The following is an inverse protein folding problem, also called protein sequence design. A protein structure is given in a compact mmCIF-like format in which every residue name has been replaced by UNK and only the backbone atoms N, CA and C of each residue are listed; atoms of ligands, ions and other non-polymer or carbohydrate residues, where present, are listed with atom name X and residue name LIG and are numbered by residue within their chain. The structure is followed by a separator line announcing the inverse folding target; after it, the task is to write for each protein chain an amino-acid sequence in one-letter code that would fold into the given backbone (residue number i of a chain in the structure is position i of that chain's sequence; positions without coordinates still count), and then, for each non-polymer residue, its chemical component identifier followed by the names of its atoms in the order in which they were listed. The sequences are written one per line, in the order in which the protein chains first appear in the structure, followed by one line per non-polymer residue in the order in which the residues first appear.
data_IF_754716372738
#
_entry.id   IF_754716372738
#
_cell.length_a   1.000
_cell.length_b   1.000
_cell.length_c   1.000
_cell.angle_alpha   90.00
_cell.angle_beta   90.00
_cell.angle_gamma   90.00
#
_symmetry.space_group_name_H-M   'P 1'
#
loop_
_entity.id
_entity.type
_entity.pdbx_description
1 polymer ?
#
# COMPACT_ATOMS: atom_id res chain seq x y z
N UNK A 1 -26.31 -20.51 26.73
CA UNK A 1 -26.47 -19.72 26.57
C UNK A 1 -25.05 -18.86 25.67
N UNK A 2 -24.14 -18.82 26.02
CA UNK A 2 -22.58 -18.12 25.78
C UNK A 2 -22.06 -18.99 24.50
N UNK A 3 -22.22 -19.98 24.06
CA UNK A 3 -22.18 -20.54 22.71
C UNK A 3 -22.79 -19.76 21.57
N UNK A 4 -24.34 -20.05 22.08
CA UNK A 4 -25.08 -19.44 21.21
C UNK A 4 -24.88 -17.76 20.47
N UNK A 5 -24.67 -17.02 21.85
CA UNK A 5 -23.65 -15.53 21.35
C UNK A 5 -22.61 -15.54 20.43
N UNK A 6 -21.90 -16.49 20.25
CA UNK A 6 -20.50 -16.43 19.69
C UNK A 6 -20.83 -16.59 18.39
N UNK A 7 -21.97 -17.29 17.64
CA UNK A 7 -21.84 -17.44 16.73
C UNK A 7 -22.95 -16.83 15.82
N UNK A 8 -23.96 -15.90 17.22
CA UNK A 8 -24.80 -15.02 16.29
C UNK A 8 -24.09 -13.88 16.59
N UNK A 9 -22.57 -13.44 16.78
CA UNK A 9 -21.35 -12.16 16.40
C UNK A 9 -21.06 -12.49 15.17
N UNK A 10 -20.50 -13.82 15.10
CA UNK A 10 -19.90 -14.49 13.74
C UNK A 10 -20.53 -14.19 12.69
N UNK A 11 -22.25 -14.76 12.57
CA UNK A 11 -22.75 -14.29 11.55
C UNK A 11 -23.23 -12.74 11.38
N UNK A 12 -23.29 -12.09 12.05
CA UNK A 12 -23.65 -10.25 11.99
C UNK A 12 -22.72 -10.13 11.56
N UNK A 13 -21.18 -9.82 11.80
CA UNK A 13 -19.99 -9.86 11.16
C UNK A 13 -19.85 -10.26 9.68
N UNK A 14 -19.98 -12.00 9.73
CA UNK A 14 -20.04 -12.32 8.31
C UNK A 14 -21.28 -11.56 7.49
N UNK A 15 -22.21 -10.97 7.93
CA UNK A 15 -23.70 -10.49 7.08
C UNK A 15 -23.04 -9.24 6.73
N UNK A 16 -22.40 -8.53 7.88
CA UNK A 16 -21.89 -6.99 7.27
C UNK A 16 -20.66 -6.88 6.63
N UNK A 17 -20.01 -7.93 6.34
CA UNK A 17 -19.02 -8.15 5.47
C UNK A 17 -19.72 -8.13 4.02
N UNK A 18 -20.67 -8.92 4.32
CA UNK A 18 -21.07 -9.42 2.71
C UNK A 18 -21.81 -8.15 2.19
N UNK A 19 -22.52 -7.12 3.27
CA UNK A 19 -23.44 -6.34 2.65
C UNK A 19 -22.57 -4.91 2.14
N UNK A 20 -21.05 -5.07 2.88
CA UNK A 20 -20.01 -3.45 2.62
C UNK A 20 -19.21 -4.11 1.03
N UNK A 21 -19.28 -5.57 0.38
CA UNK A 21 -19.00 -6.10 -0.75
C UNK A 21 -20.07 -6.02 -1.74
N UNK A 22 -21.35 -5.99 -1.25
CA UNK A 22 -23.00 -5.55 -2.35
C UNK A 22 -22.88 -4.44 -2.97
N UNK A 23 -22.15 -3.27 -2.57
CA UNK A 23 -22.57 -1.85 -3.25
C UNK A 23 -21.64 -1.64 -4.26
N UNK A 24 -20.11 -2.75 -4.49
CA UNK A 24 -19.68 -2.05 -5.54
C UNK A 24 -19.51 -3.55 -6.50
N UNK A 25 -19.45 -3.43 -7.93
CA UNK A 25 -19.57 -4.28 -8.79
C UNK A 25 -18.07 -5.01 -9.13
N UNK A 26 -16.69 -4.65 -8.87
CA UNK A 26 -15.73 -4.90 -8.83
C UNK A 26 -15.41 -4.26 -10.15
N UNK A 27 -15.08 -3.12 -10.39
CA UNK A 27 -15.02 -2.77 -11.51
C UNK A 27 -13.59 -2.04 -11.62
N UNK A 28 -12.52 -2.48 -12.24
CA UNK A 28 -11.13 -1.93 -11.98
C UNK A 28 -11.03 -0.51 -12.94
N UNK A 29 -11.41 -0.71 -14.01
CA UNK A 29 -11.62 0.53 -14.14
C UNK A 29 -12.29 2.33 -13.72
N UNK A 30 -13.40 1.77 -13.15
CA UNK A 30 -14.02 2.46 -12.15
C UNK A 30 -13.01 3.20 -11.07
N UNK A 31 -12.51 1.86 -10.42
CA UNK A 31 -11.46 2.46 -9.11
C UNK A 31 -10.34 3.05 -9.87
N UNK A 32 -9.93 2.79 -11.35
CA UNK A 32 -8.71 3.52 -11.99
C UNK A 32 -9.18 5.11 -12.13
N UNK A 33 -10.43 5.09 -12.65
CA UNK A 33 -11.41 6.99 -12.50
C UNK A 33 -11.65 7.63 -11.15
N UNK A 34 -11.23 6.98 -10.22
CA UNK A 34 -11.27 7.51 -9.10
C UNK A 34 -10.33 7.65 -8.69
N UNK A 35 -9.11 7.44 -9.14
CA UNK A 35 -7.55 7.76 -8.73
C UNK A 35 -7.10 8.73 -9.32
N UNK A 36 -7.45 8.81 -10.44
CA UNK A 36 -7.48 10.11 -11.78
C UNK A 36 -7.91 11.41 -11.04
N UNK A 37 -9.44 11.21 -10.41
CA UNK A 37 -9.76 12.54 -9.57
C UNK A 37 -9.02 12.78 -8.16
N UNK A 38 -8.84 11.44 -7.63
CA UNK A 38 -7.99 11.79 -6.15
C UNK A 38 -6.69 12.81 -6.76
N UNK A 39 -5.81 12.50 -8.15
CA UNK A 39 -4.70 12.89 -8.23
C UNK A 39 -5.31 15.36 -8.46
N UNK A 40 -6.62 14.81 -8.82
CA UNK A 40 -7.14 16.49 -9.85
C UNK A 40 -7.37 17.25 -8.46
N UNK A 41 -7.99 16.39 -7.08
CA UNK A 41 -8.71 17.11 -5.92
C UNK A 41 -7.68 17.51 -4.75
N UNK A 42 -7.64 18.72 -4.74
CA UNK A 42 -7.09 18.94 -3.30
C UNK A 42 -7.55 18.61 -1.85
N UNK A 43 -8.68 18.84 -2.39
CA UNK A 43 -9.83 18.38 -0.74
C UNK A 43 -9.64 16.91 -0.30
N UNK A 44 -9.03 16.67 0.44
CA UNK A 44 -8.33 15.91 1.59
C UNK A 44 -10.03 14.40 1.57
N UNK A 45 -11.13 15.52 2.04
CA UNK A 45 -12.47 14.72 2.62
C UNK A 45 -12.70 13.75 1.27
N UNK A 46 -12.42 14.90 -0.45
CA UNK A 46 -13.02 14.39 -1.48
C UNK A 46 -12.08 12.89 -1.56
N UNK A 47 -10.73 13.05 -1.20
CA UNK A 47 -9.84 12.18 -2.16
C UNK A 47 -10.22 11.30 -1.17
N UNK A 48 -10.15 11.48 0.34
CA UNK A 48 -10.60 10.27 1.25
C UNK A 48 -12.14 9.09 0.73
N UNK A 49 -13.11 10.20 0.41
CA UNK A 49 -14.15 9.13 -0.41
C UNK A 49 -14.00 8.80 -1.54
N UNK A 50 -12.65 8.85 -2.39
CA UNK A 50 -13.01 8.52 -3.63
C UNK A 50 -11.71 7.34 -3.35
N UNK A 51 -10.83 7.08 -2.69
CA UNK A 51 -9.77 6.24 -2.49
C UNK A 51 -10.94 4.91 -1.91
N UNK A 52 -11.83 5.18 -0.62
CA UNK A 52 -12.54 4.43 -0.13
C UNK A 52 -13.29 3.59 -1.32
N UNK A 53 -13.96 4.33 -2.15
CA UNK A 53 -14.94 3.96 -3.26
C UNK A 53 -13.94 3.41 -4.23
N UNK A 54 -12.76 3.96 -4.63
CA UNK A 54 -11.42 3.12 -5.43
C UNK A 54 -11.18 1.35 -4.82
N UNK A 55 -11.03 1.54 -3.63
CA UNK A 55 -10.61 0.80 -2.27
C UNK A 55 -12.12 -0.12 -2.27
N UNK A 56 -13.10 -0.42 -2.45
CA UNK A 56 -14.35 -1.23 -2.53
C UNK A 56 -14.36 -1.79 -3.62
N UNK A 57 -13.79 -0.93 -4.89
CA UNK A 57 -14.34 -1.63 -6.34
C UNK A 57 -13.04 -2.56 -6.70
N UNK A 58 -11.96 -2.42 -6.45
CA UNK A 58 -10.32 -3.32 -6.27
C UNK A 58 -10.92 -4.52 -5.59
N UNK A 59 -11.15 -4.53 -4.44
CA UNK A 59 -11.86 -5.76 -3.34
C UNK A 59 -12.42 -6.52 -4.17
N UNK A 60 -13.81 -6.00 -4.40
CA UNK A 60 -14.77 -6.33 -5.30
C UNK A 60 -14.71 -7.48 -6.33
N UNK A 61 -13.51 -7.05 -6.66
CA UNK A 61 -13.21 -7.08 -8.48
C UNK A 61 -12.12 -8.71 -8.28
N UNK A 62 -11.37 -8.73 -7.28
CA UNK A 62 -11.02 -9.90 -7.06
C UNK A 62 -11.24 -11.18 -6.69
N UNK A 63 -12.57 -10.61 -6.30
CA UNK A 63 -13.49 -11.92 -6.04
C UNK A 63 -14.39 -12.74 -7.42
N UNK A 64 -14.38 -11.26 -8.28
CA UNK A 64 -14.58 -12.31 -9.38
C UNK A 64 -13.66 -12.92 -10.35
N UNK A 65 -13.71 -14.21 -10.54
CA UNK A 65 -13.15 -15.42 -11.63
C UNK A 65 -12.23 -14.11 -12.11
N UNK A 66 -13.13 -14.38 -13.49
CA UNK A 66 -12.54 -13.54 -14.98
C UNK A 66 -11.83 -11.91 -14.19
N UNK A 67 -12.08 -11.36 -13.36
CA UNK A 67 -11.46 -10.06 -13.26
C UNK A 67 -10.16 -10.47 -12.37
N UNK A 68 -10.09 -11.59 -11.61
CA UNK A 68 -9.10 -11.92 -10.63
C UNK A 68 -7.58 -12.51 -11.91
N UNK A 69 -7.79 -12.92 -12.87
CA UNK A 69 -7.32 -13.78 -13.81
C UNK A 69 -6.60 -12.37 -15.23
N UNK A 70 -7.02 -11.29 -14.63
CA UNK A 70 -6.01 -9.77 -15.18
C UNK A 70 -5.51 -9.13 -14.75
N UNK A 71 -4.26 -9.04 -15.64
CA UNK A 71 -3.12 -8.53 -14.69
C UNK A 71 -3.10 -6.79 -14.61
N UNK A 72 -4.54 -6.16 -15.37
CA UNK A 72 -4.83 -4.78 -15.32
C UNK A 72 -5.72 -4.75 -13.97
N UNK A 73 -6.43 -5.55 -13.38
CA UNK A 73 -7.28 -5.71 -12.35
C UNK A 73 -6.31 -5.95 -11.01
N UNK A 74 -5.07 -6.15 -10.96
CA UNK A 74 -4.18 -6.14 -10.03
C UNK A 74 -2.91 -4.61 -10.17
N UNK A 75 -2.71 -4.64 -11.80
CA UNK A 75 -1.83 -3.03 -11.10
C UNK A 75 -2.90 -1.88 -10.67
N UNK A 76 -4.12 -2.23 -11.03
CA UNK A 76 -5.30 -0.61 -10.19
C UNK A 76 -5.33 -1.19 -9.15
N UNK A 77 -5.56 -2.25 -8.32
CA UNK A 77 -5.52 -2.54 -6.56
C UNK A 77 -3.95 -2.56 -6.23
N UNK A 78 -2.91 -2.52 -6.80
CA UNK A 78 -2.05 -2.36 -6.11
C UNK A 78 -1.54 -0.81 -6.47
N UNK A 79 -2.01 -0.03 -7.38
CA UNK A 79 -1.70 1.18 -7.42
C UNK A 79 -3.17 2.39 -6.13
N UNK A 80 -3.73 1.73 -6.22
CA UNK A 80 -5.24 2.11 -5.21
C UNK A 80 -4.57 1.62 -3.56
N UNK A 81 -4.01 0.83 -3.46
CA UNK A 81 -3.92 0.91 -2.53
C UNK A 81 -2.05 1.14 -1.98
N UNK A 82 -1.95 1.58 -2.85
CA UNK A 82 -0.50 2.49 -3.06
C UNK A 82 -0.79 4.23 -2.58
N UNK A 83 -1.85 4.32 -2.99
CA UNK A 83 -2.24 5.60 -3.25
C UNK A 83 -2.70 5.65 -1.05
N UNK A 84 -3.17 4.75 -1.06
CA UNK A 84 -3.85 4.70 0.71
C UNK A 84 -2.69 4.59 1.40
N UNK A 85 -1.59 3.92 1.15
CA UNK A 85 -0.43 4.07 2.26
C UNK A 85 0.09 4.88 2.14
N UNK A 86 0.27 6.10 1.23
CA UNK A 86 0.71 7.83 1.11
C UNK A 86 -0.15 8.33 1.73
N UNK A 87 -1.41 8.23 1.66
CA UNK A 87 -2.42 9.37 1.96
C UNK A 87 -2.97 9.20 3.11
N UNK A 88 -3.52 8.30 3.17
CA UNK A 88 -4.67 7.95 4.81
C UNK A 88 -4.65 6.60 4.83
N UNK A 89 -3.28 5.84 5.34
CA UNK A 89 -3.10 4.64 5.99
C UNK A 89 -3.59 4.39 7.08
N UNK A 90 -4.69 5.09 7.52
CA UNK A 90 -5.90 4.61 8.61
C UNK A 90 -7.20 4.38 7.58
N UNK A 91 -6.94 3.93 6.36
CA UNK A 91 -8.14 3.46 5.56
C UNK A 91 -7.48 2.04 5.86
N UNK A 92 -6.46 1.92 5.53
CA UNK A 92 -6.33 -0.04 5.81
C UNK A 92 -4.40 0.05 5.89
N UNK A 93 -4.34 -0.43 7.20
CA UNK A 93 -3.17 -0.67 8.07
C UNK A 93 -2.36 -1.60 7.06
N UNK A 94 -2.80 -2.44 6.53
CA UNK A 94 -2.02 -3.50 5.90
C UNK A 94 -1.81 -3.01 4.05
N UNK A 95 -2.14 -1.53 3.55
CA UNK A 95 -2.04 -0.88 2.02
C UNK A 95 -0.78 -0.88 1.85
N UNK A 96 0.10 -1.48 2.35
CA UNK A 96 1.67 -1.08 1.79
C UNK A 96 1.59 -3.23 1.53
N UNK A 97 1.19 -4.03 2.02
CA UNK A 97 1.37 -5.59 1.78
C UNK A 97 0.07 -5.60 0.28
N UNK A 98 -0.67 -4.94 0.57
CA UNK A 98 -2.02 -5.35 -0.57
C UNK A 98 -1.32 -4.97 -1.24
N UNK A 99 -0.34 -3.31 -1.38
CA UNK A 99 -0.45 -3.10 -2.92
C UNK A 99 0.83 -3.96 -3.29
N UNK A 100 1.84 -4.33 -2.71
CA UNK A 100 2.78 -5.21 -2.88
C UNK A 100 2.28 -7.20 -3.44
N UNK A 101 1.81 -7.12 -2.88
CA UNK A 101 1.03 -8.51 -3.05
C UNK A 101 0.01 -8.53 -4.50
N UNK A 102 -0.51 -7.44 -4.58
CA UNK A 102 -0.84 -6.98 -5.78
C UNK A 102 0.00 -6.59 -6.92
N UNK A 103 0.97 -6.56 -6.64
CA UNK A 103 2.26 -5.97 -7.64
C UNK A 103 3.09 -7.06 -8.15
N UNK A 104 3.32 -8.11 -7.20
CA UNK A 104 4.19 -9.58 -6.89
C UNK A 104 2.84 -10.45 -7.96
N UNK A 105 1.63 -10.42 -8.03
CA UNK A 105 0.45 -11.35 -8.64
C UNK A 105 1.44 -10.76 -10.39
N UNK A 106 1.45 -9.92 -10.32
CA UNK A 106 1.89 -9.24 -12.37
C UNK A 106 3.16 -10.35 -12.08
N UNK A 107 3.05 -11.09 -13.40
CA UNK A 107 4.12 -11.92 -13.69
C UNK A 107 4.16 -12.95 -12.97
N UNK A 108 3.38 -13.05 -11.84
CA UNK A 108 3.69 -14.38 -11.43
C UNK A 108 2.75 -15.71 -11.47
N UNK A 109 1.63 -15.36 -10.81
CA UNK A 109 0.17 -15.92 -10.95
C UNK A 109 -0.54 -15.07 -11.96
N UNK A 110 -0.51 -14.40 -12.48
CA UNK A 110 -1.33 -13.60 -13.48
C UNK A 110 -0.25 -13.21 -15.03
N UNK A 111 0.18 -14.01 -16.07
CA UNK A 111 1.00 -13.53 -16.48
C UNK A 111 0.48 -12.26 -17.78
N UNK A 112 1.39 -11.50 -17.99
CA UNK A 112 0.71 -10.31 -19.10
C UNK A 112 2.15 -10.07 -20.03
N UNK A 113 2.11 -9.82 -20.97
CA UNK A 113 3.44 -9.40 -22.15
C UNK A 113 3.03 -8.11 -22.45
N UNK A 114 2.17 -7.82 -21.38
CA UNK A 114 1.25 -6.23 -21.98
C UNK A 114 2.37 -5.43 -21.24
N UNK A 115 2.72 -4.52 -22.13
CA UNK A 115 4.30 -3.77 -21.50
C UNK A 115 3.94 -2.32 -21.41
N UNK A 116 2.79 -1.97 -21.24
CA UNK A 116 2.32 -0.96 -19.95
C UNK A 116 1.47 -0.86 -19.06
N UNK A 117 0.91 -2.30 -18.25
CA UNK A 117 0.70 -2.66 -17.29
C UNK A 117 2.40 -2.72 -16.60
N UNK A 118 3.35 -3.77 -17.00
CA UNK A 118 4.47 -3.96 -16.28
C UNK A 118 5.09 -2.43 -15.96
N UNK A 119 4.96 -1.42 -16.86
CA UNK A 119 5.88 -0.71 -17.13
C UNK A 119 4.76 0.50 -15.84
N UNK A 120 3.60 0.12 -15.69
CA UNK A 120 2.35 0.62 -14.70
C UNK A 120 2.55 0.53 -13.32
N UNK A 121 3.25 -0.90 -13.56
CA UNK A 121 3.83 -2.16 -11.94
C UNK A 121 4.95 -1.52 -11.56
N UNK A 122 5.69 -1.11 -12.12
CA UNK A 122 7.03 -1.07 -11.92
C UNK A 122 7.12 0.27 -11.23
N UNK A 123 6.71 1.56 -12.19
CA UNK A 123 6.04 2.80 -11.84
C UNK A 123 5.47 2.77 -10.40
N UNK A 124 4.28 1.95 -10.02
CA UNK A 124 4.14 2.62 -9.08
C UNK A 124 4.74 1.88 -7.70
N UNK A 125 5.33 1.24 -7.53
CA UNK A 125 6.32 -0.21 -6.80
C UNK A 125 7.49 0.97 -6.49
N UNK A 126 7.85 1.71 -7.77
CA UNK A 126 9.16 2.58 -7.57
C UNK A 126 8.62 4.05 -6.57
N UNK A 127 7.83 4.43 -7.48
CA UNK A 127 7.05 5.86 -6.87
C UNK A 127 6.50 5.56 -5.40
N UNK A 128 6.05 4.50 -4.88
CA UNK A 128 5.69 4.13 -3.57
C UNK A 128 7.13 4.22 -2.25
N UNK A 129 8.16 3.33 -2.75
CA UNK A 129 9.19 3.37 -2.59
C UNK A 129 10.15 4.85 -1.95
N UNK A 130 9.53 5.37 -3.56
CA UNK A 130 10.31 7.01 -3.53
C UNK A 130 9.62 7.97 -2.15
N UNK A 131 8.56 7.80 -2.15
CA UNK A 131 7.83 8.41 -1.03
C UNK A 131 8.24 8.04 0.12
N UNK A 132 8.38 7.26 0.88
CA UNK A 132 8.56 6.70 1.69
C UNK A 132 10.08 6.72 2.04
N UNK A 133 11.17 7.27 1.37
CA UNK A 133 12.55 7.68 1.27
C UNK A 133 12.10 9.08 1.32
N UNK A 134 11.62 9.91 0.98
CA UNK A 134 11.60 11.12 1.02
C UNK A 134 11.05 11.96 2.11
N UNK A 135 9.73 11.30 2.65
CA UNK A 135 8.78 10.91 4.11
C UNK A 135 10.19 10.80 5.61
N UNK A 136 11.02 9.73 5.19
CA UNK A 136 12.47 9.74 6.22
C UNK A 136 13.11 10.90 5.66
N UNK A 137 13.72 11.21 4.75
CA UNK A 137 14.51 12.65 4.38
C UNK A 137 13.62 13.79 5.52
N UNK A 138 12.48 14.08 4.90
CA UNK A 138 11.68 15.24 5.41
C UNK A 138 11.80 15.20 7.09
N UNK A 139 11.23 13.54 7.64
CA UNK A 139 11.41 13.38 9.13
C UNK A 139 12.91 14.39 9.89
N UNK A 140 14.37 13.80 9.10
CA UNK A 140 15.63 13.91 9.32
C UNK A 140 15.71 15.67 9.29
N UNK A 141 15.00 16.72 8.37
CA UNK A 141 15.06 17.57 8.11
C UNK A 141 14.40 18.86 8.86
N UNK A 142 13.76 18.43 9.63
CA UNK A 142 12.24 18.92 10.79
C UNK A 142 13.06 20.51 11.07
N UNK A 143 12.68 20.92 11.76
CA UNK A 143 12.53 22.59 11.57
C UNK A 143 13.46 22.83 12.80
N UNK A 144 13.37 22.13 13.55
CA UNK A 144 13.93 22.12 15.01
C UNK A 144 14.96 20.83 15.32
N UNK A 145 14.51 19.37 15.71
CA UNK A 145 15.36 18.53 15.86
C UNK A 145 14.87 17.14 14.92
N UNK A 146 15.74 16.47 14.20
CA UNK A 146 15.38 15.27 13.59
C UNK A 146 14.59 14.52 14.51
N UNK A 147 13.55 14.02 13.44
CA UNK A 147 12.41 12.66 13.96
C UNK A 147 13.25 11.90 13.31
N UNK A 148 14.27 11.10 14.05
CA UNK A 148 14.68 9.84 13.93
C UNK A 148 13.05 8.19 13.71
N UNK A 149 13.09 8.24 15.02
CA UNK A 149 11.76 7.36 14.84
C UNK A 149 11.20 7.78 13.50
N UNK A 150 10.68 8.46 13.38
CA UNK A 150 9.84 8.87 11.98
C UNK A 150 10.57 8.10 10.94
N UNK A 151 11.78 9.08 11.06
CA UNK A 151 12.70 8.20 9.70
C UNK A 151 13.28 6.80 10.10
N UNK A 152 13.31 6.25 10.83
CA UNK A 152 13.58 4.93 10.89
C UNK A 152 12.40 4.01 10.43
N UNK A 153 10.57 4.19 10.38
CA UNK A 153 9.91 3.77 9.91
C UNK A 153 9.74 4.04 8.86
N UNK A 154 9.67 5.04 8.44
CA UNK A 154 9.71 5.39 6.54
C UNK A 154 11.10 4.75 6.10
N UNK A 155 12.31 4.54 6.33
CA UNK A 155 13.33 3.60 5.69
C UNK A 155 12.79 2.55 5.91
N UNK A 156 12.24 1.56 6.90
CA UNK A 156 11.84 0.27 7.17
C UNK A 156 10.54 0.19 5.97
N UNK A 157 9.82 1.13 5.55
CA UNK A 157 8.81 0.71 4.62
C UNK A 157 9.31 0.82 3.16
N UNK A 158 10.19 1.60 2.85
CA UNK A 158 11.00 1.98 1.77
C UNK A 158 11.86 0.93 1.45
N UNK A 159 12.38 0.08 2.22
CA UNK A 159 13.34 -1.03 2.20
C UNK A 159 12.43 -2.46 2.13
N UNK A 160 11.14 -2.61 2.62
CA UNK A 160 9.95 -3.22 2.31
C UNK A 160 9.50 -3.63 0.97
N UNK A 161 9.41 -2.56 0.68
CA UNK A 161 9.22 -2.15 -0.70
C UNK A 161 10.28 -2.65 -1.87
N UNK A 162 11.48 -1.91 -1.70
CA UNK A 162 12.58 -1.92 -2.43
C UNK A 162 13.91 -2.52 -1.28
N UNK A 163 14.18 -4.10 -1.13
CA UNK A 163 15.06 -4.44 -0.29
C UNK A 163 16.64 -3.85 -0.72
N UNK A 164 16.49 -3.62 -1.81
CA UNK A 164 18.13 -3.45 -2.69
C UNK A 164 18.08 -1.78 -2.65
N UNK A 165 17.24 -0.86 -2.03
CA UNK A 165 17.73 0.83 -2.36
C UNK A 165 19.13 1.41 -0.94
N UNK A 166 20.02 1.15 -1.86
CA UNK A 166 21.09 1.71 -1.22
C UNK A 166 20.79 2.91 -0.57
N UNK A 167 19.81 3.86 -0.70
CA UNK A 167 19.36 5.45 0.28
C UNK A 167 19.18 4.68 1.21
N UNK A 168 18.06 3.48 1.31
CA UNK A 168 16.97 3.39 2.51
C UNK A 168 18.32 2.52 3.05
N UNK A 169 19.10 1.45 2.95
CA UNK A 169 20.40 1.12 3.71
C UNK A 169 20.73 1.83 4.04
N UNK A 170 21.68 2.97 2.95
CA UNK A 170 22.94 3.41 4.21
C UNK A 170 22.04 4.45 5.07
N UNK A 171 21.11 5.26 4.80
CA UNK A 171 20.29 6.42 5.72
C UNK A 171 19.58 5.89 6.79
N UNK A 172 19.08 4.29 6.48
CA UNK A 172 18.46 3.32 7.31
C UNK A 172 19.18 2.87 8.93
N UNK A 173 20.52 2.37 8.21
CA UNK A 173 21.69 1.95 8.87
C UNK A 173 22.03 3.68 9.57
N UNK A 174 22.55 4.30 9.13
CA UNK A 174 22.68 5.71 10.45
C UNK A 174 21.23 6.38 10.99
N UNK A 175 20.42 6.38 10.81
CA UNK A 175 19.50 6.40 11.77
C UNK A 175 18.94 5.79 12.80
N UNK A 176 18.97 4.02 12.36
CA UNK A 176 19.03 3.21 13.78
C UNK A 176 20.60 3.36 14.41
N UNK A 177 21.41 3.97 13.94
CA UNK A 177 22.78 4.68 15.14
C UNK A 177 22.57 5.73 16.06
N UNK A 178 21.80 6.53 15.90
CA UNK A 178 21.01 7.45 16.25
C UNK A 178 20.20 7.15 17.16
N UNK A 179 19.22 5.80 16.85
CA UNK A 179 18.80 5.33 17.98
C UNK A 179 19.34 4.47 18.95
N UNK A 180 20.71 4.39 18.38
CA UNK A 180 21.13 3.45 19.84
C UNK A 180 20.73 1.79 19.48
N UNK A 181 20.10 1.61 18.09
CA UNK A 181 20.26 -0.01 17.59
C UNK A 181 20.84 -0.40 16.35
N UNK A 182 21.51 -0.61 17.28
CA UNK A 182 23.42 -0.99 16.67
C UNK A 182 23.64 -2.63 16.06
N UNK A 183 22.91 -2.96 16.36
CA UNK A 183 22.36 -4.46 16.10
C UNK A 183 21.44 -4.82 14.48
N UNK A 184 20.85 -3.17 14.71
CA UNK A 184 20.21 -2.91 13.12
C UNK A 184 20.93 -2.12 12.61
N UNK A 185 21.56 -1.18 12.75
CA UNK A 185 22.42 -0.57 12.00
C UNK A 185 23.12 -1.83 10.86
N UNK A 186 24.07 -2.33 12.04
CA UNK A 186 25.07 -3.29 11.01
C UNK A 186 24.39 -4.11 10.06
N UNK A 187 22.74 -4.67 10.45
CA UNK A 187 22.46 -5.04 9.32
C UNK A 187 21.95 -4.75 8.30
N UNK A 188 21.68 -3.68 8.59
CA UNK A 188 21.46 -2.47 7.15
C UNK A 188 22.81 -2.63 6.31
N UNK A 189 24.10 -2.28 6.87
CA UNK A 189 25.08 -1.77 6.50
C UNK A 189 25.48 -3.40 5.37
N UNK A 190 25.05 -4.61 6.18
CA UNK A 190 25.48 -5.68 5.90
C UNK A 190 25.22 -6.33 4.32
N UNK A 191 24.58 -5.53 4.34
CA UNK A 191 23.17 -5.38 2.92
C UNK A 191 23.60 -4.00 1.51
N UNK A 192 24.67 -3.75 1.89
CA UNK A 192 25.05 -2.67 0.86
C UNK A 192 26.34 -3.04 0.51
#
# INVERSE_FOLDING_TARGET
PKTMKKYILSFLLFISVFNAYSQYKGNSNKARSYLGKVELTTDLSEKEALLTDAKGEVDAAIQIEKNRGKADTWVVRGNVYAEIAKIFPQLDNDAIDKALESYDKIGTDVPTKNIEIIRETNAGRQNLSVFFVNQAITALQGSNEPNYEQAYESFLNSLRINPQDTLGLLYGGFVAEQLSMFSEALGFYDKL
#
